data_IF_197116834041
#
_entry.id   IF_197116834041
#
_cell.length_a   1.000
_cell.length_b   1.000
_cell.length_c   1.000
_cell.angle_alpha   90.00
_cell.angle_beta   90.00
_cell.angle_gamma   90.00
#
_symmetry.space_group_name_H-M   'P 1'
#
loop_
_entity.id
_entity.type
_entity.pdbx_description
1 polymer ?
#
# COMPACT_ATOMS: atom_id res chain seq x y z
N UNK A 1 -5.26 -0.31 9.26
CA UNK A 1 -6.22 0.12 8.39
C UNK A 1 -5.94 -1.17 7.43
N UNK A 2 -7.51 -1.06 6.97
CA UNK A 2 -7.19 -1.66 5.22
C UNK A 2 -7.89 -1.39 3.88
N UNK A 3 -7.11 -0.89 2.94
CA UNK A 3 -7.83 -0.78 1.69
C UNK A 3 -8.85 -1.65 0.83
N UNK A 4 -8.68 -3.00 1.41
CA UNK A 4 -9.51 -3.77 0.77
C UNK A 4 -10.13 -4.69 1.96
N UNK A 5 -11.88 -5.40 1.20
CA UNK A 5 -12.54 -5.70 1.86
C UNK A 5 -12.71 -7.05 0.91
N UNK A 6 -14.01 -7.97 1.33
CA UNK A 6 -14.91 -8.87 0.63
C UNK A 6 -16.12 -8.49 0.43
N UNK A 7 -16.96 -7.66 -0.22
CA UNK A 7 -18.13 -7.80 -0.68
C UNK A 7 -18.98 -8.97 -1.18
N UNK A 8 -19.57 -9.33 -0.66
CA UNK A 8 -20.69 -10.90 -1.08
C UNK A 8 -19.52 -11.63 -1.64
N UNK A 9 -18.11 -12.15 -1.25
CA UNK A 9 -17.07 -12.81 -1.76
C UNK A 9 -16.15 -11.91 -2.65
N UNK A 10 -16.38 -11.34 -3.23
CA UNK A 10 -15.68 -10.42 -4.36
C UNK A 10 -14.79 -9.31 -3.41
N UNK A 11 -13.49 -8.90 -3.32
CA UNK A 11 -12.64 -8.65 -3.52
C UNK A 11 -12.85 -6.96 -4.01
N UNK A 12 -12.70 -5.98 -3.24
CA UNK A 12 -13.27 -4.84 -3.42
C UNK A 12 -12.41 -3.49 -2.79
N UNK A 13 -11.82 -2.41 -3.36
CA UNK A 13 -11.08 -1.73 -2.68
C UNK A 13 -11.39 0.07 -2.69
N UNK A 14 -11.29 0.20 -1.09
CA UNK A 14 -11.62 1.66 -0.42
C UNK A 14 -11.68 3.04 -1.82
N UNK A 15 -10.31 2.63 -2.39
CA UNK A 15 -9.84 3.69 -3.40
C UNK A 15 -10.58 3.95 -4.75
N UNK A 16 -11.25 2.36 -5.09
CA UNK A 16 -12.19 2.68 -6.18
C UNK A 16 -13.44 3.03 -5.83
N UNK A 17 -13.86 4.26 -4.82
CA UNK A 17 -14.86 4.84 -4.55
C UNK A 17 -14.89 5.87 -4.73
N UNK A 18 -15.56 6.89 -5.22
CA UNK A 18 -15.25 8.18 -4.94
C UNK A 18 -16.06 8.19 -3.71
N UNK A 19 -16.19 9.76 -3.06
CA UNK A 19 -16.64 10.13 -2.24
C UNK A 19 -18.24 9.82 -1.92
N UNK A 20 -18.97 10.15 -2.63
CA UNK A 20 -20.70 9.77 -2.52
C UNK A 20 -20.86 8.54 -2.78
N UNK A 21 -19.79 7.65 -3.45
CA UNK A 21 -20.10 6.07 -3.92
C UNK A 21 -19.97 5.19 -2.28
N UNK A 22 -18.98 6.25 -1.54
CA UNK A 22 -18.23 5.43 -0.43
C UNK A 22 -19.40 5.87 0.73
N UNK A 23 -20.25 6.88 0.62
CA UNK A 23 -21.41 7.19 1.72
C UNK A 23 -22.47 6.44 1.41
N UNK A 24 -22.83 6.36 0.05
CA UNK A 24 -23.74 4.88 -0.04
C UNK A 24 -23.67 3.71 0.40
N UNK A 25 -22.39 3.33 -0.22
CA UNK A 25 -22.36 2.00 0.40
C UNK A 25 -22.07 1.99 1.95
N UNK A 26 -21.49 2.52 2.88
CA UNK A 26 -21.70 2.68 3.97
C UNK A 26 -23.82 2.82 4.40
N UNK A 27 -24.44 3.41 4.09
CA UNK A 27 -25.43 3.74 4.58
C UNK A 27 -26.03 2.30 3.86
N UNK A 28 -25.72 1.20 3.12
CA UNK A 28 -26.31 0.00 2.85
C UNK A 28 -25.12 -0.96 3.43
N UNK A 29 -24.55 -0.93 4.21
CA UNK A 29 -23.69 -1.69 5.27
C UNK A 29 -24.43 -2.83 5.80
N UNK A 30 -25.63 -2.55 6.34
CA UNK A 30 -26.36 -3.75 6.98
C UNK A 30 -27.02 -4.70 6.12
N UNK A 31 -26.70 -4.67 4.54
CA UNK A 31 -27.84 -5.70 3.50
C UNK A 31 -26.51 -6.04 2.56
N UNK A 32 -25.17 -5.47 3.11
CA UNK A 32 -23.68 -6.00 2.50
C UNK A 32 -22.76 -7.23 3.15
N UNK A 33 -22.38 -8.38 2.83
CA UNK A 33 -22.07 -9.07 3.35
C UNK A 33 -20.67 -8.72 3.82
N UNK A 34 -19.94 -7.58 4.29
CA UNK A 34 -18.52 -7.29 4.05
C UNK A 34 -17.63 -7.68 5.27
N UNK A 35 -16.80 -8.72 4.76
CA UNK A 35 -15.67 -9.34 5.59
C UNK A 35 -14.07 -8.57 5.05
N UNK A 36 -13.63 -9.31 6.21
CA UNK A 36 -11.78 -8.60 6.24
C UNK A 36 -11.28 -9.90 5.63
N UNK A 37 -10.67 -9.79 4.18
CA UNK A 37 -9.63 -11.01 3.65
C UNK A 37 -8.65 -11.68 4.78
N UNK A 38 -8.62 -10.73 5.73
CA UNK A 38 -7.29 -11.35 6.25
C UNK A 38 -7.89 -12.68 7.68
N UNK A 39 -9.13 -12.72 7.67
CA UNK A 39 -9.72 -13.08 8.83
C UNK A 39 -11.40 -13.92 8.61
N UNK A 40 -12.18 -13.48 7.59
CA UNK A 40 -12.84 -13.80 7.24
C UNK A 40 -14.31 -12.54 8.58
N UNK A 41 -13.45 -11.80 9.61
CA UNK A 41 -14.46 -11.34 10.34
C UNK A 41 -15.52 -10.09 9.80
N UNK A 42 -16.15 -9.75 10.23
CA UNK A 42 -17.09 -8.42 9.49
C UNK A 42 -16.71 -7.50 9.61
N UNK A 43 -16.51 -6.67 8.55
CA UNK A 43 -15.88 -5.32 7.93
C UNK A 43 -16.82 -4.39 8.48
N UNK A 44 -16.54 -3.18 8.54
CA UNK A 44 -16.77 -1.64 8.65
C UNK A 44 -15.98 -0.51 7.43
N UNK A 45 -16.86 0.24 7.20
CA UNK A 45 -16.64 1.45 6.66
C UNK A 45 -16.10 2.80 7.78
N UNK A 46 -15.10 3.04 7.07
CA UNK A 46 -14.48 4.25 8.04
C UNK A 46 -13.70 5.34 6.86
N UNK A 47 -13.66 6.66 7.03
CA UNK A 47 -12.91 7.49 7.18
C UNK A 47 -11.97 7.83 8.19
N UNK A 48 -10.96 8.20 7.85
CA UNK A 48 -9.55 9.01 8.76
C UNK A 48 -10.16 10.72 8.77
N UNK A 49 -9.45 11.45 9.60
CA UNK A 49 -9.90 13.23 9.27
C UNK A 49 -8.57 13.41 8.39
N UNK A 50 -7.95 12.69 7.52
CA UNK A 50 -7.20 13.46 6.44
C UNK A 50 -8.22 12.70 5.01
N UNK A 51 -9.54 12.18 5.03
CA UNK A 51 -10.58 11.75 3.94
C UNK A 51 -9.89 10.43 3.56
N UNK A 52 -8.99 9.87 4.41
CA UNK A 52 -8.86 8.43 3.55
C UNK A 52 -9.85 7.38 3.97
N UNK A 53 -10.48 6.26 3.11
CA UNK A 53 -11.63 5.78 3.13
C UNK A 53 -10.65 4.14 3.26
N UNK A 54 -11.33 3.69 4.57
CA UNK A 54 -10.65 2.48 4.44
C UNK A 54 -11.77 1.29 5.24
N UNK A 55 -11.31 0.06 5.66
CA UNK A 55 -12.12 -0.52 6.19
C UNK A 55 -11.58 -0.98 7.59
N UNK A 56 -12.34 -1.59 7.89
CA UNK A 56 -11.79 -2.17 9.58
C UNK A 56 -12.81 -2.97 10.56
N UNK A 57 -11.71 -4.14 11.05
CA UNK A 57 -12.65 -5.13 11.82
C UNK A 57 -13.68 -4.80 12.77
N UNK A 58 -15.29 -4.83 12.62
CA UNK A 58 -16.46 -4.14 13.44
C UNK A 58 -16.22 -4.63 14.64
N UNK A 59 -15.29 -5.76 15.27
CA UNK A 59 -14.91 -6.31 16.41
C UNK A 59 -13.69 -6.87 16.88
N UNK A 60 -13.23 -6.38 18.07
CA UNK A 60 -11.41 -7.56 18.10
C UNK A 60 -11.81 -8.77 18.39
N UNK A 61 -11.82 -9.74 17.00
CA UNK A 61 -12.08 -10.83 17.74
C UNK A 61 -11.53 -12.12 17.02
N UNK A 62 -10.08 -12.22 16.57
CA UNK A 62 -9.60 -12.59 16.30
C UNK A 62 -7.92 -12.67 16.98
N UNK A 63 -7.77 -13.28 17.92
CA UNK A 63 -6.55 -12.88 18.33
C UNK A 63 -4.81 -13.15 17.56
N UNK A 64 -5.08 -14.17 16.11
CA UNK A 64 -4.51 -13.92 15.61
C UNK A 64 -4.74 -13.61 14.23
N UNK A 65 -5.25 -12.66 14.52
CA UNK A 65 -5.47 -11.59 13.03
C UNK A 65 -4.46 -10.72 13.20
N UNK A 66 -3.38 -10.15 12.94
CA UNK A 66 -2.20 -9.72 12.21
C UNK A 66 -2.86 -8.19 11.88
N UNK A 67 -3.42 -7.31 12.76
CA UNK A 67 -3.78 -5.89 12.54
C UNK A 67 -2.15 -5.48 12.52
N UNK A 68 -2.19 -4.92 11.16
CA UNK A 68 -1.01 -3.92 10.60
C UNK A 68 -0.53 -2.68 12.09
N UNK A 69 -0.12 -2.94 12.92
CA UNK A 69 0.20 -1.97 14.18
C UNK A 69 1.13 -1.23 13.64
N UNK A 70 1.12 0.25 13.93
CA UNK A 70 2.01 1.06 13.74
C UNK A 70 2.20 1.41 12.60
N UNK A 71 1.45 1.08 12.37
CA UNK A 71 1.62 2.35 10.15
C UNK A 71 0.96 3.99 11.17
N UNK A 72 1.21 5.12 10.73
CA UNK A 72 0.83 6.43 11.23
C UNK A 72 -0.48 6.37 10.13
N UNK A 73 -1.17 7.81 10.68
CA UNK A 73 -2.02 8.01 9.92
C UNK A 73 -1.71 8.47 8.19
N UNK A 74 -0.81 9.51 8.15
CA UNK A 74 0.01 10.22 7.13
C UNK A 74 0.56 9.09 6.31
N UNK A 75 1.54 7.85 6.95
CA UNK A 75 1.65 6.93 6.34
C UNK A 75 0.66 6.26 5.39
N UNK A 76 -0.39 5.66 5.89
CA UNK A 76 -1.52 5.17 5.22
C UNK A 76 -2.22 5.75 4.59
N UNK A 77 -2.42 7.76 4.43
CA UNK A 77 -3.16 8.73 4.15
C UNK A 77 -2.29 8.26 2.35
N UNK A 78 -0.56 8.38 2.56
CA UNK A 78 0.33 8.47 1.17
C UNK A 78 -0.15 7.16 0.47
N UNK A 79 -0.15 5.99 1.25
CA UNK A 79 -0.17 4.80 0.29
C UNK A 79 -1.70 4.79 -0.72
N UNK A 80 -2.83 5.79 -0.17
CA UNK A 80 -3.92 5.56 -0.59
C UNK A 80 -4.05 6.11 -1.48
N UNK A 81 -3.33 8.04 -1.40
CA UNK A 81 -3.20 8.76 -2.60
C UNK A 81 -2.74 7.49 -3.57
N UNK A 82 -1.50 7.41 -3.51
CA UNK A 82 -0.63 6.32 -4.21
C UNK A 82 -1.47 5.12 -5.41
N UNK A 83 -2.56 4.89 -4.38
CA UNK A 83 -3.34 3.89 -4.66
C UNK A 83 -4.58 4.00 -5.75
N UNK A 84 -4.68 5.39 -5.66
CA UNK A 84 -6.41 6.02 -5.57
C UNK A 84 -5.42 6.21 -7.21
N UNK A 85 -4.19 6.91 -7.73
CA UNK A 85 -3.41 7.63 -8.22
C UNK A 85 -3.24 6.71 -9.42
N UNK A 86 -2.79 5.73 -9.03
CA UNK A 86 -2.64 4.14 -10.16
C UNK A 86 -3.89 3.88 -10.62
N UNK A 87 -4.41 3.73 -9.93
CA UNK A 87 -6.06 3.17 -10.31
C UNK A 87 -7.05 4.06 -11.19
N UNK A 88 -6.93 5.71 -11.01
CA UNK A 88 -7.65 6.29 -11.54
C UNK A 88 -7.18 6.82 -13.15
N UNK A 89 -5.54 5.94 -13.29
CA UNK A 89 -4.43 6.10 -14.78
C UNK A 89 -5.08 4.78 -15.12
N UNK A 90 -5.78 3.61 -14.97
CA UNK A 90 -6.24 2.14 -15.55
C UNK A 90 -5.31 1.04 -14.72
N UNK A 91 -4.58 1.29 -13.85
CA UNK A 91 -4.08 0.13 -13.27
C UNK A 91 -4.61 -0.66 -12.67
N UNK A 92 -4.22 -1.93 -12.80
CA UNK A 92 -4.88 -2.79 -11.43
C UNK A 92 -4.15 -2.82 -10.51
N UNK A 93 -4.62 -2.62 -9.11
CA UNK A 93 -3.65 -2.18 -7.92
C UNK A 93 -3.94 -2.71 -7.10
N UNK A 94 -3.39 -3.66 -6.33
CA UNK A 94 -3.46 -4.06 -5.26
C UNK A 94 -2.62 -3.50 -3.41
N UNK A 95 -3.29 -3.67 -2.74
CA UNK A 95 -2.23 -3.18 -1.47
C UNK A 95 -1.90 -4.43 -0.46
N UNK A 96 -1.19 -4.26 0.46
CA UNK A 96 -0.34 -5.45 0.82
C UNK A 96 -0.20 -6.70 0.24
N UNK A 97 0.34 -6.67 -1.22
CA UNK A 97 0.44 -7.82 -2.29
C UNK A 97 1.40 -9.23 -1.41
N UNK A 98 0.91 -10.05 -0.90
CA UNK A 98 2.01 -11.05 -0.94
C UNK A 98 2.40 -11.50 -2.33
N UNK A 99 4.42 -12.01 -2.28
CA UNK A 99 4.56 -12.83 -2.94
C UNK A 99 5.97 -13.67 -2.31
N UNK A 100 6.44 -14.48 -3.23
CA UNK A 100 7.33 -15.11 -2.85
C UNK A 100 8.15 -15.04 -4.00
N UNK A 101 9.99 -15.53 -4.03
CA UNK A 101 10.93 -15.24 -5.13
C UNK A 101 11.15 -16.96 -5.22
N UNK A 102 11.53 -17.23 -6.30
CA UNK A 102 11.80 -18.92 -6.64
C UNK A 102 12.50 -19.69 -5.62
N UNK A 103 13.40 -18.74 -4.54
CA UNK A 103 14.33 -19.93 -3.51
C UNK A 103 13.12 -19.97 -2.55
N UNK A 104 11.91 -19.40 -2.68
CA UNK A 104 10.67 -19.18 -1.33
C UNK A 104 11.00 -18.38 -0.57
N UNK A 105 11.73 -17.05 -0.59
CA UNK A 105 11.32 -16.05 0.50
C UNK A 105 10.38 -15.40 0.03
N UNK A 106 9.86 -14.93 0.98
CA UNK A 106 8.50 -14.12 1.26
C UNK A 106 8.66 -12.66 1.41
N UNK A 107 7.83 -11.69 0.56
CA UNK A 107 7.81 -10.50 0.44
C UNK A 107 6.33 -9.92 0.75
N UNK A 108 6.16 -9.06 0.77
CA UNK A 108 5.11 -8.13 1.43
C UNK A 108 5.11 -7.30 1.07
N UNK A 109 4.44 -6.26 -0.10
CA UNK A 109 4.09 -5.14 -0.94
C UNK A 109 3.12 -4.35 -0.34
N UNK A 110 3.53 -3.15 0.04
CA UNK A 110 2.56 -1.90 0.14
C UNK A 110 1.40 -1.75 -0.62
N UNK A 111 1.99 -1.51 -1.99
CA UNK A 111 1.16 -1.47 -3.27
C UNK A 111 1.64 -2.11 -4.21
N UNK A 112 1.17 -3.00 -4.84
CA UNK A 112 1.13 -3.55 -6.14
C UNK A 112 0.53 -2.96 -7.46
N UNK A 113 0.98 -2.96 -8.59
CA UNK A 113 0.32 -2.57 -9.71
C UNK A 113 0.65 -3.17 -11.26
N UNK A 114 -0.43 -3.17 -12.00
CA UNK A 114 -0.70 -4.04 -13.39
C UNK A 114 -1.11 -3.01 -14.37
N UNK A 115 -0.18 -2.52 -15.21
CA UNK A 115 -0.99 -1.85 -16.60
C UNK A 115 -1.12 -3.35 -17.83
N UNK A 116 -1.69 -3.35 -18.80
CA UNK A 116 -2.08 -3.72 -19.58
C UNK A 116 -1.03 -3.83 -21.06
N UNK A 117 -0.47 -2.79 -20.66
CA UNK A 117 0.73 -1.91 -21.50
C UNK A 117 1.79 -2.42 -21.24
N UNK A 118 2.43 -3.29 -20.03
CA UNK A 118 3.37 -3.25 -19.27
C UNK A 118 3.57 -4.73 -18.89
N UNK A 119 4.40 -5.29 -19.17
CA UNK A 119 4.70 -7.06 -19.49
C UNK A 119 4.86 -7.30 -17.77
N UNK A 120 5.21 -6.16 -17.07
CA UNK A 120 5.94 -6.43 -15.49
C UNK A 120 5.21 -6.10 -14.41
N UNK A 121 4.58 -6.53 -13.88
CA UNK A 121 4.05 -6.53 -12.48
C UNK A 121 5.11 -4.86 -12.03
N UNK A 122 4.45 -3.99 -11.22
CA UNK A 122 5.24 -2.72 -10.54
C UNK A 122 4.83 -2.52 -9.30
N UNK A 123 5.84 -2.99 -8.07
CA UNK A 123 5.86 -2.39 -6.47
C UNK A 123 6.11 -1.38 -6.76
N UNK A 124 5.18 -0.16 -5.69
CA UNK A 124 5.36 1.09 -4.96
C UNK A 124 5.33 0.74 -3.49
N UNK A 125 6.56 0.94 -2.89
CA UNK A 125 6.95 1.01 -1.07
C UNK A 125 6.84 2.23 -0.72
N UNK A 126 6.39 3.04 -0.15
CA UNK A 126 6.01 3.85 0.77
C UNK A 126 6.69 3.67 1.96
N UNK A 127 8.33 4.30 2.10
CA UNK A 127 9.14 4.77 3.54
C UNK A 127 8.67 5.56 4.02
N UNK A 128 7.89 5.12 5.12
CA UNK A 128 7.48 6.65 6.43
C UNK A 128 8.24 6.60 6.77
N UNK A 129 8.74 5.17 7.83
CA UNK A 129 9.89 4.81 9.17
C UNK A 129 11.27 4.91 8.46
N UNK A 130 11.93 5.44 9.67
CA UNK A 130 13.27 5.28 9.52
C UNK A 130 13.38 3.99 8.67
N UNK A 131 14.68 3.52 7.46
CA UNK A 131 14.85 2.27 7.13
C UNK A 131 16.64 2.29 6.56
N UNK A 132 17.07 1.39 7.30
CA UNK A 132 18.65 0.69 6.92
C UNK A 132 18.57 1.17 5.46
N UNK A 133 19.82 1.06 5.10
CA UNK A 133 20.69 1.08 3.62
C UNK A 133 20.53 -0.64 3.38
N UNK A 134 21.00 -1.23 3.97
CA UNK A 134 20.68 -2.90 3.59
C UNK A 134 19.70 -3.59 4.12
N UNK A 135 18.57 -3.30 4.34
CA UNK A 135 17.23 -3.31 4.77
C UNK A 135 16.68 -3.23 3.18
N UNK A 136 16.88 -1.93 3.19
CA UNK A 136 16.09 -1.11 2.01
C UNK A 136 16.64 -2.44 0.50
N UNK A 137 17.78 -2.16 -0.05
CA UNK A 137 19.05 -3.14 -0.89
C UNK A 137 17.93 -4.50 -0.64
N UNK A 138 18.14 -5.41 0.16
CA UNK A 138 17.26 -6.97 0.41
C UNK A 138 16.00 -6.95 0.23
N UNK A 139 15.23 -6.17 0.37
CA UNK A 139 13.75 -5.64 0.08
C UNK A 139 13.88 -5.80 -1.47
N UNK A 140 14.57 -4.59 -1.99
CA UNK A 140 14.54 -4.65 -3.62
C UNK A 140 15.32 -5.80 -3.92
N UNK A 141 16.14 -6.60 -3.53
CA UNK A 141 16.49 -7.90 -4.42
C UNK A 141 15.36 -9.02 -4.21
N UNK A 142 14.44 -9.10 -3.36
CA UNK A 142 13.17 -10.33 -3.38
C UNK A 142 12.46 -9.61 -4.84
N UNK A 143 12.13 -8.11 -5.05
CA UNK A 143 11.57 -7.72 -6.00
C UNK A 143 12.08 -7.92 -6.96
N UNK A 144 13.38 -7.91 -7.86
CA UNK A 144 14.39 -8.21 -8.56
C UNK A 144 14.46 -9.85 -8.81
N UNK A 145 14.60 -10.45 -7.73
CA UNK A 145 14.37 -12.01 -7.93
C UNK A 145 12.85 -12.63 -8.49
N UNK A 146 12.04 -11.64 -7.96
CA UNK A 146 10.51 -11.94 -8.24
C UNK A 146 9.93 -11.63 -9.81
N UNK A 147 11.06 -10.48 -10.36
CA UNK A 147 10.82 -10.07 -12.12
C UNK A 147 9.61 -9.47 -11.64
N UNK A 148 9.60 -8.63 -10.60
CA UNK A 148 8.90 -7.09 -10.55
C UNK A 148 9.69 -6.08 -10.13
N UNK A 149 9.06 -4.75 -10.93
CA UNK A 149 9.77 -3.48 -10.94
C UNK A 149 9.12 -2.94 -9.61
N UNK A 150 10.18 -2.24 -8.69
CA UNK A 150 10.26 -1.73 -7.56
C UNK A 150 10.37 0.01 -7.62
N UNK A 151 9.53 0.90 -7.00
CA UNK A 151 9.51 2.00 -6.75
C UNK A 151 9.62 2.01 -5.38
N UNK A 152 10.68 3.20 -4.76
CA UNK A 152 10.23 3.36 -3.71
C UNK A 152 9.85 5.03 -2.87
N UNK A 153 8.72 5.53 -2.55
CA UNK A 153 8.53 6.95 -1.77
C UNK A 153 9.09 6.76 -0.51
N UNK A 154 9.88 8.01 -0.51
CA UNK A 154 10.15 8.48 0.83
C UNK A 154 9.39 9.81 1.45
N UNK A 155 9.01 9.60 2.35
CA UNK A 155 8.92 10.79 3.50
C UNK A 155 9.97 11.88 3.03
N UNK A 156 9.62 13.08 2.88
CA UNK A 156 10.85 14.41 3.18
C UNK A 156 11.00 15.12 4.53
N UNK A 157 11.73 15.19 5.02
CA UNK A 157 12.16 15.95 6.17
C UNK A 157 12.74 15.41 7.07
N UNK A 158 12.29 13.87 7.33
CA UNK A 158 12.89 13.47 8.77
C UNK A 158 13.83 12.29 8.50
N UNK A 159 14.18 12.02 7.27
CA UNK A 159 15.17 10.82 6.69
C UNK A 159 16.16 11.47 5.87
N UNK A 160 16.18 12.75 6.02
CA UNK A 160 17.54 13.43 5.08
C UNK A 160 18.92 12.12 4.97
N UNK A 161 19.01 11.70 6.47
CA UNK A 161 20.72 10.71 6.73
C UNK A 161 20.10 9.88 5.80
N UNK A 162 19.12 9.19 5.79
CA UNK A 162 18.66 7.75 5.26
C UNK A 162 18.47 8.00 3.59
N UNK A 163 17.70 9.12 3.43
CA UNK A 163 17.81 9.31 1.29
C UNK A 163 19.50 9.77 1.41
N UNK A 164 19.92 10.57 2.47
CA UNK A 164 21.10 10.76 1.61
C UNK A 164 22.54 10.17 1.53
N UNK A 165 21.97 8.62 2.79
CA UNK A 165 23.11 7.37 2.31
C UNK A 165 22.63 6.90 1.31
N UNK A 166 21.02 6.54 0.88
CA UNK A 166 20.52 6.13 0.04
C UNK A 166 21.04 6.98 -1.35
N UNK A 167 21.07 7.90 -1.49
CA UNK A 167 21.46 8.79 -2.64
C UNK A 167 22.74 9.00 -2.92
N UNK A 168 23.94 8.82 -1.24
CA UNK A 168 25.12 8.92 -1.39
C UNK A 168 26.01 8.10 -2.35
N UNK A 169 25.35 6.65 -1.73
CA UNK A 169 25.66 5.69 -2.47
C UNK A 169 25.24 5.38 -4.29
N UNK A 170 24.09 5.78 -4.24
CA UNK A 170 23.56 5.75 -5.57
C UNK A 170 23.93 7.62 -6.32
N UNK A 171 25.09 7.86 -6.73
CA UNK A 171 24.90 8.79 -7.37
C UNK A 171 24.90 9.17 -8.37
N UNK A 172 24.62 8.11 -8.81
CA UNK A 172 23.84 8.10 -10.11
C UNK A 172 22.51 7.54 -9.72
N UNK A 173 21.35 7.77 -10.80
CA UNK A 173 20.45 6.95 -10.10
C UNK A 173 20.04 5.77 -10.99
N UNK A 174 20.38 4.56 -10.42
CA UNK A 174 20.20 3.42 -11.28
C UNK A 174 18.70 3.13 -11.15
N UNK A 175 18.51 2.87 -13.17
CA UNK A 175 17.15 2.53 -13.03
C UNK A 175 16.80 1.28 -12.13
N UNK A 176 17.84 0.64 -11.48
CA UNK A 176 17.59 -0.55 -10.78
C UNK A 176 16.66 -0.23 -9.27
N UNK A 177 17.16 1.15 -8.78
CA UNK A 177 16.27 1.70 -7.60
C UNK A 177 16.23 3.30 -7.90
N UNK A 178 14.80 3.18 -8.43
CA UNK A 178 13.56 4.42 -8.49
C UNK A 178 13.52 4.76 -7.17
N UNK A 179 14.15 5.71 -6.61
CA UNK A 179 14.31 6.84 -5.52
C UNK A 179 13.32 7.96 -5.51
N UNK A 180 11.96 8.30 -5.08
CA UNK A 180 11.45 9.56 -4.95
C UNK A 180 11.02 10.19 -3.88
N UNK A 181 11.23 11.54 -3.61
CA UNK A 181 10.63 11.60 -2.26
C UNK A 181 9.00 12.62 -2.23
N UNK A 182 8.45 12.02 -1.16
CA UNK A 182 6.89 12.77 -1.03
C UNK A 182 7.16 14.16 -0.42
N UNK A 183 6.86 15.25 -1.10
CA UNK A 183 6.90 16.27 -0.27
C UNK A 183 5.05 16.68 -0.34
N UNK A 184 5.13 17.23 1.01
CA UNK A 184 3.36 18.24 0.83
C UNK A 184 3.86 19.02 0.35
N UNK A 185 2.40 19.46 -0.57
CA UNK A 185 2.40 20.61 -0.90
C UNK A 185 1.83 21.43 -0.44
N UNK A 186 2.54 22.51 -0.18
CA UNK A 186 1.90 23.95 0.73
C UNK A 186 1.02 24.67 0.08
N UNK A 187 -0.02 24.69 0.77
CA UNK A 187 -1.41 25.37 0.44
C UNK A 187 -1.17 27.21 0.10
#
# INVERSE_FOLDING_TARGET
>A
MFFSCLKNGEKIYSFQYTSAHWLELRAQRSQLNLKMPCCGASAILKTSSLGTQFFAHKSKQDPNCHVSEGESIEHIFAKYLVSKALYEEGWQVETEKRGQTEDGKCWIADIYARHSDISKGMVVEVQWSAQSYEKTVYRQSLYDQSNVRCVWLFRNGRQRKATNALTGHYTQRTKALPVFTLIKADD
#
